data_IF_731576308759
#
_entry.id   IF_731576308759
#
_cell.length_a   1.000
_cell.length_b   1.000
_cell.length_c   1.000
_cell.angle_alpha   90.00
_cell.angle_beta   90.00
_cell.angle_gamma   90.00
#
_symmetry.space_group_name_H-M   'P 1'
#
loop_
_entity.id
_entity.type
_entity.pdbx_description
1 polymer ?
#
# COMPACT_ATOMS: atom_id res chain seq x y z
N UNK A 1 -6.84 39.01 -52.50
CA UNK A 1 -7.87 38.42 -52.73
C UNK A 1 -8.39 36.91 -52.66
N UNK A 2 -8.83 36.33 -52.68
CA UNK A 2 -9.93 34.99 -53.23
C UNK A 2 -9.73 34.23 -51.89
N UNK A 3 -10.84 34.43 -50.97
CA UNK A 3 -11.33 33.99 -49.97
C UNK A 3 -12.17 32.91 -50.70
N UNK A 4 -12.28 31.54 -50.21
CA UNK A 4 -13.61 30.84 -50.72
C UNK A 4 -14.30 29.83 -49.23
N UNK A 5 -15.45 30.62 -49.13
CA UNK A 5 -16.87 29.75 -48.22
C UNK A 5 -17.21 28.45 -48.87
N UNK A 6 -17.34 27.59 -47.78
CA UNK A 6 -18.07 26.56 -48.00
C UNK A 6 -19.22 26.60 -46.77
N UNK A 7 -20.47 26.69 -47.11
CA UNK A 7 -21.77 27.03 -45.82
C UNK A 7 -21.81 25.51 -45.12
N UNK A 8 -22.26 25.72 -43.52
CA UNK A 8 -22.54 24.71 -42.90
C UNK A 8 -24.38 24.84 -43.16
N UNK A 9 -24.80 23.42 -43.58
CA UNK A 9 -26.32 23.38 -43.31
C UNK A 9 -26.84 22.71 -42.07
N UNK A 10 -27.55 23.87 -41.36
CA UNK A 10 -28.09 22.99 -40.35
C UNK A 10 -29.48 22.62 -40.43
N UNK A 11 -29.79 21.14 -40.37
CA UNK A 11 -30.85 20.67 -39.99
C UNK A 11 -31.14 20.21 -38.73
N UNK A 12 -32.25 20.63 -38.38
CA UNK A 12 -32.67 20.46 -37.41
C UNK A 12 -34.38 20.03 -37.69
N UNK A 13 -34.78 18.75 -37.13
CA UNK A 13 -36.10 18.72 -37.05
C UNK A 13 -36.46 17.74 -36.14
N UNK A 14 -37.76 17.99 -35.14
CA UNK A 14 -37.41 17.41 -33.46
C UNK A 14 -38.68 16.14 -33.80
N UNK A 15 -37.74 15.09 -32.15
CA UNK A 15 -39.06 14.77 -32.06
C UNK A 15 -39.57 13.00 -32.19
N UNK A 16 -39.25 12.29 -31.26
CA UNK A 16 -40.01 10.99 -31.26
C UNK A 16 -39.34 9.96 -30.07
N UNK A 17 -39.41 10.66 -29.30
CA UNK A 17 -39.29 9.94 -27.91
C UNK A 17 -40.10 8.23 -27.55
N UNK A 18 -39.68 7.08 -28.00
CA UNK A 18 -39.60 5.96 -26.56
C UNK A 18 -39.60 4.67 -27.15
N UNK A 19 -39.04 4.29 -26.06
CA UNK A 19 -39.05 3.06 -26.38
C UNK A 19 -38.41 1.80 -27.14
N UNK A 20 -36.67 1.79 -27.51
CA UNK A 20 -36.12 1.01 -27.77
C UNK A 20 -34.52 0.15 -27.48
N UNK A 21 -34.12 1.43 -26.71
CA UNK A 21 -32.79 1.37 -26.59
C UNK A 21 -32.35 0.14 -24.92
N UNK A 22 -33.25 0.24 -23.97
CA UNK A 22 -33.07 -0.34 -22.94
C UNK A 22 -33.69 -1.81 -22.98
N UNK A 23 -34.26 -2.67 -23.95
CA UNK A 23 -34.20 -3.95 -23.90
C UNK A 23 -32.96 -4.76 -24.88
N UNK A 24 -33.01 -4.10 -25.51
CA UNK A 24 -31.55 -4.33 -26.06
C UNK A 24 -30.16 -4.23 -25.65
N UNK A 25 -30.05 -3.68 -24.19
CA UNK A 25 -29.14 -3.14 -23.67
C UNK A 25 -29.32 -4.66 -21.67
N UNK A 26 -30.35 -4.89 -21.85
CA UNK A 26 -30.69 -5.98 -20.86
C UNK A 26 -30.28 -7.48 -21.51
N UNK A 27 -31.10 -7.58 -22.35
CA UNK A 27 -30.91 -8.92 -22.88
C UNK A 27 -29.30 -9.32 -23.48
N UNK A 28 -28.58 -8.41 -23.96
CA UNK A 28 -27.18 -8.89 -24.06
C UNK A 28 -26.36 -9.35 -22.36
N UNK A 29 -27.12 -8.13 -21.21
CA UNK A 29 -26.70 -8.36 -19.58
C UNK A 29 -26.98 -9.76 -19.33
N UNK A 30 -27.92 -10.28 -19.69
CA UNK A 30 -28.84 -11.78 -19.95
C UNK A 30 -28.35 -12.57 -20.06
N UNK A 31 -27.85 -12.32 -21.02
CA UNK A 31 -26.80 -13.58 -21.52
C UNK A 31 -25.21 -13.38 -21.27
N UNK A 32 -24.73 -12.23 -20.69
CA UNK A 32 -23.24 -12.34 -20.33
C UNK A 32 -22.91 -12.80 -18.78
N UNK A 33 -24.25 -12.66 -17.79
CA UNK A 33 -24.66 -13.29 -17.09
C UNK A 33 -24.59 -14.80 -16.73
N UNK A 34 -25.89 -15.08 -17.69
CA UNK A 34 -25.69 -16.83 -18.35
C UNK A 34 -24.21 -17.38 -18.46
N UNK A 35 -23.47 -16.89 -19.37
CA UNK A 35 -22.29 -17.88 -19.93
C UNK A 35 -21.81 -17.43 -18.75
N UNK A 36 -20.99 -16.09 -18.05
CA UNK A 36 -20.17 -16.52 -16.77
C UNK A 36 -21.09 -17.12 -15.53
N UNK A 37 -21.89 -17.44 -15.43
CA UNK A 37 -22.25 -18.51 -14.78
C UNK A 37 -22.13 -19.78 -15.14
N UNK A 38 -22.25 -20.32 -16.47
CA UNK A 38 -21.95 -21.49 -17.07
C UNK A 38 -20.27 -21.74 -16.48
N UNK A 39 -19.37 -20.47 -16.73
CA UNK A 39 -18.41 -20.75 -16.91
C UNK A 39 -17.70 -21.24 -15.35
N UNK A 40 -18.61 -20.66 -14.46
CA UNK A 40 -18.31 -20.57 -13.16
C UNK A 40 -18.78 -21.97 -12.04
N UNK A 41 -20.15 -22.42 -12.54
CA UNK A 41 -20.51 -23.89 -12.44
C UNK A 41 -19.45 -24.54 -12.88
N UNK A 42 -18.54 -24.50 -13.64
CA UNK A 42 -17.89 -26.10 -14.25
C UNK A 42 -17.06 -26.01 -13.73
N UNK A 43 -16.33 -25.28 -12.51
CA UNK A 43 -15.29 -24.88 -11.38
C UNK A 43 -16.16 -25.52 -10.10
N UNK A 44 -17.20 -24.51 -9.75
CA UNK A 44 -17.49 -24.82 -8.77
C UNK A 44 -17.78 -25.89 -7.90
N UNK A 45 -18.05 -25.85 -6.54
CA UNK A 45 -18.33 -26.68 -5.63
C UNK A 45 -20.06 -27.10 -5.99
N UNK A 46 -20.32 -28.62 -5.78
CA UNK A 46 -21.67 -28.83 -6.02
C UNK A 46 -22.71 -28.33 -4.93
N UNK A 47 -22.43 -28.40 -3.66
CA UNK A 47 -22.87 -27.71 -2.53
C UNK A 47 -21.59 -26.48 -1.92
N UNK A 48 -22.43 -25.48 -2.02
CA UNK A 48 -21.02 -24.57 -1.35
C UNK A 48 -20.87 -24.33 0.21
N UNK A 49 -21.64 -25.01 1.00
CA UNK A 49 -21.47 -24.99 2.40
C UNK A 49 -20.43 -26.38 2.94
N UNK A 50 -19.39 -25.85 3.33
CA UNK A 50 -18.44 -26.58 3.60
C UNK A 50 -18.66 -27.03 5.40
N UNK A 51 -18.78 -26.40 6.66
CA UNK A 51 -18.94 -25.81 7.19
C UNK A 51 -19.58 -24.94 8.26
N UNK A 52 -20.14 -25.38 9.53
CA UNK A 52 -20.75 -24.21 10.48
C UNK A 52 -19.63 -24.15 11.01
N UNK A 53 -18.97 -22.83 11.54
CA UNK A 53 -18.02 -21.84 12.38
C UNK A 53 -18.62 -21.40 13.46
N UNK A 54 -18.03 -21.76 15.17
CA UNK A 54 -18.39 -21.28 16.32
C UNK A 54 -17.38 -21.26 16.90
N UNK A 55 -16.30 -20.77 16.82
CA UNK A 55 -15.12 -20.21 17.34
C UNK A 55 -15.15 -18.81 18.51
N UNK A 56 -14.11 -18.69 18.79
CA UNK A 56 -14.22 -17.59 19.79
C UNK A 56 -13.97 -15.90 18.96
N UNK A 57 -13.10 -16.08 17.95
CA UNK A 57 -12.72 -15.61 17.00
C UNK A 57 -14.32 -14.77 16.00
N UNK A 58 -14.98 -16.18 15.79
CA UNK A 58 -16.31 -15.73 14.76
C UNK A 58 -17.12 -15.33 15.56
N UNK A 59 -17.36 -15.25 17.39
CA UNK A 59 -17.78 -14.75 18.61
C UNK A 59 -17.98 -13.52 18.26
N UNK A 60 -16.37 -13.23 18.33
CA UNK A 60 -16.11 -11.80 18.04
C UNK A 60 -16.37 -10.83 17.68
N UNK A 61 -17.04 -10.88 16.14
CA UNK A 61 -17.76 -10.48 15.72
C UNK A 61 -19.01 -9.63 16.02
N UNK A 62 -19.37 -10.38 16.97
CA UNK A 62 -20.87 -9.96 17.23
C UNK A 62 -20.98 -8.80 18.35
N UNK A 63 -21.10 -7.24 17.57
CA UNK A 63 -21.63 -6.56 18.50
C UNK A 63 -23.11 -5.90 18.39
N UNK A 64 -23.35 -5.25 19.05
CA UNK A 64 -24.76 -5.09 19.59
C UNK A 64 -25.33 -4.06 17.95
N UNK A 65 -24.08 -3.33 17.45
CA UNK A 65 -24.73 -2.75 16.05
C UNK A 65 -24.78 -3.67 14.82
N UNK A 66 -23.53 -4.95 14.54
CA UNK A 66 -23.88 -5.90 14.01
C UNK A 66 -25.17 -6.54 13.97
N UNK A 67 -25.50 -6.85 15.19
CA UNK A 67 -26.61 -7.66 15.44
C UNK A 67 -27.99 -6.88 14.56
N UNK A 68 -27.67 -5.46 15.00
CA UNK A 68 -29.16 -4.82 14.51
C UNK A 68 -28.93 -4.34 13.44
N UNK A 69 -28.00 -4.29 12.57
CA UNK A 69 -27.53 -4.55 11.04
C UNK A 69 -28.13 -5.75 10.44
N UNK A 70 -28.02 -6.81 11.36
CA UNK A 70 -28.53 -8.24 10.48
C UNK A 70 -30.38 -8.74 10.79
N UNK A 71 -30.86 -7.74 11.93
CA UNK A 71 -31.86 -7.95 12.11
C UNK A 71 -32.93 -6.79 11.16
N UNK A 72 -32.21 -5.55 10.75
CA UNK A 72 -32.35 -4.73 9.66
C UNK A 72 -32.48 -5.48 8.36
N UNK A 73 -31.29 -5.95 7.93
CA UNK A 73 -31.68 -6.82 6.40
C UNK A 73 -32.42 -7.78 6.52
N UNK A 74 -32.63 -8.31 7.41
CA UNK A 74 -33.68 -9.33 7.54
C UNK A 74 -35.10 -8.90 7.25
N UNK A 75 -35.13 -7.97 7.93
CA UNK A 75 -36.79 -7.16 8.15
C UNK A 75 -37.27 -6.94 6.45
N UNK A 76 -35.85 -6.43 5.87
CA UNK A 76 -36.32 -5.98 4.18
C UNK A 76 -35.77 -7.21 3.15
N UNK A 77 -35.58 -8.33 4.00
CA UNK A 77 -35.36 -9.60 2.72
C UNK A 77 -34.75 -9.36 2.03
N UNK A 78 -33.40 -9.02 2.56
CA UNK A 78 -31.94 -8.80 2.02
C UNK A 78 -31.09 -9.77 2.70
N UNK A 79 -30.52 -10.48 1.82
CA UNK A 79 -29.72 -11.63 2.68
C UNK A 79 -28.22 -10.63 2.50
N UNK A 80 -27.58 -10.94 3.56
CA UNK A 80 -25.81 -10.33 3.93
C UNK A 80 -25.17 -11.32 4.49
N UNK A 81 -23.85 -11.43 4.49
CA UNK A 81 -22.49 -12.56 4.82
C UNK A 81 -21.08 -11.51 4.77
N UNK A 82 -20.66 -11.76 6.04
CA UNK A 82 -19.21 -11.25 5.50
C UNK A 82 -18.59 -12.33 4.83
N UNK A 83 -17.48 -11.57 4.18
CA UNK A 83 -17.23 -11.74 2.53
C UNK A 83 -15.13 -11.64 3.00
N UNK A 84 -14.77 -12.40 2.03
CA UNK A 84 -13.34 -12.22 1.70
C UNK A 84 -12.12 -12.42 2.44
N UNK A 85 -11.77 -11.41 3.25
CA UNK A 85 -10.62 -11.75 4.00
C UNK A 85 -10.94 -11.73 5.46
N UNK A 86 -11.87 -11.20 6.14
CA UNK A 86 -12.68 -11.56 7.41
C UNK A 86 -12.75 -13.13 7.41
N UNK A 87 -13.25 -13.40 6.53
CA UNK A 87 -13.54 -15.05 6.93
C UNK A 87 -12.41 -15.95 6.85
N UNK A 88 -11.11 -15.82 5.61
CA UNK A 88 -10.50 -16.02 5.52
C UNK A 88 -9.33 -16.06 7.23
N UNK A 89 -9.11 -15.25 7.91
CA UNK A 89 -8.69 -14.78 8.84
C UNK A 89 -9.81 -15.80 10.20
N UNK A 90 -11.04 -15.51 10.24
CA UNK A 90 -11.84 -16.52 11.23
C UNK A 90 -11.78 -18.09 11.40
N UNK A 91 -11.37 -17.99 9.92
CA UNK A 91 -11.23 -19.95 9.37
C UNK A 91 -9.65 -20.31 9.90
N UNK A 92 -8.15 -19.14 9.79
CA UNK A 92 -7.54 -19.74 10.24
C UNK A 92 -7.15 -19.26 11.82
N UNK A 93 -7.96 -18.75 12.85
CA UNK A 93 -8.40 -18.21 14.47
C UNK A 93 -7.62 -17.40 14.41
N UNK A 94 -7.69 -16.36 13.46
CA UNK A 94 -7.40 -14.92 13.82
C UNK A 94 -8.80 -13.99 13.73
N UNK A 95 -8.80 -13.09 14.70
CA UNK A 95 -9.71 -12.47 14.86
C UNK A 95 -9.76 -11.30 13.49
N UNK A 96 -10.40 -10.78 12.92
CA UNK A 96 -10.53 -9.92 11.57
C UNK A 96 -10.67 -8.60 12.26
N UNK A 97 -9.79 -7.70 11.34
CA UNK A 97 -9.07 -6.65 11.91
C UNK A 97 -10.89 -5.48 11.34
N UNK A 98 -10.72 -5.64 10.29
CA UNK A 98 -11.87 -5.08 9.27
C UNK A 98 -13.31 -6.47 8.64
N UNK A 99 -14.16 -5.77 8.87
CA UNK A 99 -14.90 -6.73 8.22
C UNK A 99 -15.76 -6.52 7.27
N UNK A 100 -15.74 -6.80 6.10
CA UNK A 100 -16.28 -6.48 4.61
C UNK A 100 -17.78 -7.25 4.63
N UNK A 101 -18.58 -6.53 4.29
CA UNK A 101 -20.12 -7.49 4.21
C UNK A 101 -20.39 -7.60 2.57
N UNK A 102 -20.80 -8.32 2.40
CA UNK A 102 -21.56 -8.24 0.83
C UNK A 102 -23.30 -8.80 1.17
N UNK A 103 -23.78 -8.29 0.34
CA UNK A 103 -25.15 -8.02 -0.07
C UNK A 103 -25.95 -8.18 -0.85
N UNK A 104 -27.23 -8.77 -1.00
CA UNK A 104 -27.98 -8.82 -2.53
C UNK A 104 -28.96 -7.57 -2.67
N UNK A 105 -28.66 -6.70 -2.04
CA UNK A 105 -29.49 -5.30 -1.78
C UNK A 105 -28.51 -4.69 -2.52
N UNK A 106 -28.96 -3.79 -3.06
CA UNK A 106 -28.53 -2.91 -4.29
C UNK A 106 -27.91 -1.58 -3.51
N UNK A 107 -26.77 -1.04 -4.22
CA UNK A 107 -26.71 0.53 -3.79
C UNK A 107 -28.05 1.49 -3.37
N UNK A 108 -28.71 1.39 -4.23
CA UNK A 108 -30.18 2.48 -4.41
C UNK A 108 -31.24 1.66 -3.08
N UNK A 109 -30.93 0.64 -3.06
CA UNK A 109 -32.08 -0.51 -1.92
C UNK A 109 -31.36 0.09 -0.90
N UNK A 110 -30.43 -0.43 -0.81
CA UNK A 110 -29.44 0.14 0.94
C UNK A 110 -29.74 1.60 1.27
N UNK A 111 -29.92 2.55 0.03
CA UNK A 111 -30.12 4.08 0.56
C UNK A 111 -31.36 4.19 1.42
N UNK A 112 -32.21 3.43 0.19
CA UNK A 112 -34.12 3.68 0.63
C UNK A 112 -34.08 3.62 2.30
N UNK A 113 -33.49 1.70 2.56
CA UNK A 113 -33.37 0.83 3.85
C UNK A 113 -33.18 2.12 4.77
N UNK A 114 -31.60 2.45 4.72
CA UNK A 114 -30.88 3.41 5.87
C UNK A 114 -31.82 4.73 5.87
N UNK A 115 -32.25 5.31 4.83
CA UNK A 115 -32.80 6.65 5.16
C UNK A 115 -34.18 6.77 5.98
N UNK A 116 -35.09 5.56 5.61
CA UNK A 116 -36.33 5.04 6.34
C UNK A 116 -35.93 4.78 7.74
N UNK A 117 -34.50 3.65 7.74
CA UNK A 117 -34.47 3.99 9.24
C UNK A 117 -33.88 4.89 10.18
N UNK A 118 -33.54 6.02 9.69
CA UNK A 118 -33.07 6.86 10.22
C UNK A 118 -31.41 6.77 10.82
N UNK A 119 -30.87 5.91 9.41
CA UNK A 119 -29.18 5.60 9.98
C UNK A 119 -28.62 6.20 8.77
N UNK A 120 -27.53 6.80 9.58
CA UNK A 120 -26.70 7.96 8.87
C UNK A 120 -25.19 7.22 7.72
N UNK A 121 -25.43 7.68 6.83
CA UNK A 121 -24.32 6.86 5.81
C UNK A 121 -23.27 7.89 6.20
N UNK A 122 -21.99 7.09 5.99
CA UNK A 122 -20.45 7.62 5.77
C UNK A 122 -20.09 7.08 4.91
N UNK A 123 -19.00 8.35 4.45
CA UNK A 123 -17.88 7.59 3.15
C UNK A 123 -18.99 7.68 1.54
N UNK A 124 -19.73 8.24 1.45
CA UNK A 124 -20.29 8.46 0.11
C UNK A 124 -19.06 7.85 -1.16
N UNK A 125 -17.84 8.21 -0.95
CA UNK A 125 -16.61 7.73 -1.89
C UNK A 125 -16.90 6.48 -2.62
N UNK A 126 -16.88 4.95 -1.77
CA UNK A 126 -17.25 3.74 -2.29
C UNK A 126 -18.54 3.86 -2.74
N UNK A 127 -19.64 4.35 -3.34
CA UNK A 127 -20.92 4.29 -3.78
C UNK A 127 -20.09 3.47 -5.48
N UNK A 128 -19.72 4.42 -6.34
CA UNK A 128 -18.80 4.06 -7.38
C UNK A 128 -19.11 3.05 -7.42
N UNK A 129 -18.56 1.90 -6.60
CA UNK A 129 -18.10 0.31 -6.56
C UNK A 129 -19.43 -0.32 -6.09
N UNK A 130 -20.29 -0.16 -5.37
CA UNK A 130 -21.47 -0.81 -5.07
C UNK A 130 -21.06 -0.77 -3.37
N UNK A 131 -20.36 -0.07 -2.58
CA UNK A 131 -20.08 0.16 -1.52
C UNK A 131 -21.15 1.35 -0.40
N UNK A 132 -21.97 0.88 0.68
CA UNK A 132 -22.21 1.86 1.07
C UNK A 132 -21.90 1.60 2.88
N UNK A 133 -21.77 2.68 3.14
CA UNK A 133 -20.97 2.50 4.87
C UNK A 133 -21.82 3.31 5.59
N UNK A 134 -22.90 2.30 6.05
CA UNK A 134 -24.11 2.97 7.43
C UNK A 134 -23.10 2.89 8.80
N UNK A 135 -23.53 3.64 9.64
CA UNK A 135 -23.13 3.88 11.20
C UNK A 135 -24.10 3.48 11.86
N UNK A 136 -24.45 2.53 12.29
CA UNK A 136 -25.23 2.10 13.22
C UNK A 136 -24.77 2.52 14.44
N UNK A 137 -26.09 2.61 14.99
CA UNK A 137 -26.65 3.54 16.62
C UNK A 137 -25.24 4.60 16.75
N UNK A 138 -25.00 5.38 15.84
CA UNK A 138 -24.12 6.23 15.75
C UNK A 138 -22.76 6.44 16.55
N UNK A 139 -22.00 4.49 16.58
CA UNK A 139 -21.24 4.25 17.15
C UNK A 139 -20.12 3.07 16.11
N UNK A 140 -20.86 2.49 15.41
CA UNK A 140 -20.19 1.81 14.64
C UNK A 140 -20.05 1.68 12.65
N UNK A 141 -19.28 1.71 12.21
CA UNK A 141 -19.40 1.79 10.94
C UNK A 141 -19.12 0.14 9.91
N UNK A 142 -20.17 -0.36 9.10
CA UNK A 142 -19.90 -0.95 8.39
C UNK A 142 -20.16 -0.75 7.06
N UNK A 143 -18.88 -1.55 6.26
CA UNK A 143 -18.60 -1.56 4.90
C UNK A 143 -19.29 -2.49 4.01
N UNK A 144 -20.67 -1.90 2.80
CA UNK A 144 -21.40 -3.25 2.58
C UNK A 144 -21.63 -3.18 1.24
N UNK A 145 -21.51 -4.23 0.60
CA UNK A 145 -21.07 -4.13 -0.52
C UNK A 145 -21.91 -4.93 -1.71
N UNK A 146 -22.82 -4.15 -2.36
CA UNK A 146 -23.56 -5.28 -3.04
C UNK A 146 -22.72 -6.00 -3.98
N UNK A 147 -23.13 -7.72 -4.31
CA UNK A 147 -22.61 -8.53 -4.85
C UNK A 147 -22.54 -8.32 -6.60
N UNK A 148 -21.46 -8.25 -7.11
CA UNK A 148 -21.52 -7.66 -8.19
C UNK A 148 -20.25 -8.71 -9.07
N UNK A 149 -20.44 -8.64 -10.76
CA UNK A 149 -19.89 -8.91 -11.55
C UNK A 149 -19.03 -8.38 -12.54
N UNK A 150 -17.80 -8.34 -12.83
CA UNK A 150 -17.22 -7.36 -13.63
C UNK A 150 -17.23 -7.75 -15.14
N UNK A 151 -17.71 -6.58 -15.71
CA UNK A 151 -17.79 -7.27 -17.14
C UNK A 151 -16.69 -6.63 -18.23
N UNK A 152 -16.51 -5.64 -18.12
CA UNK A 152 -14.52 -5.04 -18.24
C UNK A 152 -14.01 -4.65 -17.72
N UNK A 153 -12.97 -5.00 -17.15
CA UNK A 153 -11.64 -4.60 -16.23
C UNK A 153 -10.54 -4.31 -16.94
N UNK A 154 -10.06 -3.09 -16.57
CA UNK A 154 -8.16 -3.26 -16.84
C UNK A 154 -7.58 -3.12 -15.54
N UNK A 155 -8.49 -3.49 -14.30
CA UNK A 155 -7.64 -3.56 -12.82
C UNK A 155 -8.04 -2.45 -12.26
N UNK A 156 -8.20 -1.41 -12.75
CA UNK A 156 -8.48 -0.51 -12.13
C UNK A 156 -10.24 0.17 -11.89
N UNK A 157 -10.69 0.44 -13.21
CA UNK A 157 -11.92 0.39 -13.97
C UNK A 157 -12.16 -0.82 -14.04
N UNK A 158 -13.59 -0.77 -13.29
CA UNK A 158 -14.76 -2.37 -14.05
C UNK A 158 -15.97 -1.87 -14.17
N UNK A 159 -16.28 -1.94 -15.41
CA UNK A 159 -18.06 -1.84 -15.31
C UNK A 159 -18.59 -3.08 -14.59
N UNK A 160 -19.36 -2.60 -13.83
CA UNK A 160 -19.72 -3.53 -12.75
C UNK A 160 -21.23 -3.95 -12.73
N UNK A 161 -21.85 -4.76 -13.23
CA UNK A 161 -22.87 -5.25 -12.90
C UNK A 161 -23.80 -5.79 -11.76
N UNK A 162 -24.31 -5.06 -11.18
CA UNK A 162 -25.06 -5.94 -9.94
C UNK A 162 -25.78 -7.53 -9.75
N UNK A 163 -25.35 -8.22 -9.20
CA UNK A 163 -26.19 -9.34 -9.01
C UNK A 163 -27.21 -9.74 -7.70
N UNK A 164 -27.88 -11.44 -7.76
CA UNK A 164 -27.59 -11.58 -6.14
C UNK A 164 -27.40 -13.28 -5.90
N UNK A 165 -26.38 -12.97 -6.96
CA UNK A 165 -25.65 -14.56 -7.50
C UNK A 165 -24.27 -14.93 -6.88
N UNK A 166 -24.25 -15.31 -5.08
CA UNK A 166 -23.23 -15.05 -4.80
C UNK A 166 -22.05 -16.48 -5.28
N UNK A 167 -22.41 -17.17 -6.09
CA UNK A 167 -21.55 -17.59 -6.78
C UNK A 167 -20.70 -17.09 -7.74
N UNK A 168 -21.62 -16.11 -8.87
CA UNK A 168 -20.85 -14.80 -9.80
C UNK A 168 -20.22 -14.04 -9.09
N UNK A 169 -20.69 -13.22 -7.64
CA UNK A 169 -19.33 -13.02 -6.97
C UNK A 169 -18.46 -13.51 -6.04
N UNK A 170 -18.38 -14.82 -5.98
CA UNK A 170 -17.44 -15.57 -5.95
C UNK A 170 -16.16 -15.94 -6.93
N UNK A 171 -16.81 -15.93 -8.23
CA UNK A 171 -16.11 -16.20 -8.95
C UNK A 171 -15.14 -14.84 -9.96
N UNK A 172 -16.08 -13.93 -9.75
CA UNK A 172 -14.95 -12.82 -10.45
C UNK A 172 -13.63 -12.24 -8.93
N UNK A 173 -13.38 -12.99 -7.77
CA UNK A 173 -12.63 -12.14 -6.83
C UNK A 173 -11.26 -13.25 -7.52
N UNK A 174 -9.83 -12.37 -6.66
CA UNK A 174 -8.58 -13.26 -7.49
C UNK A 174 -8.37 -14.89 -6.92
N UNK A 175 -8.62 -14.68 -5.56
CA UNK A 175 -7.95 -15.93 -4.87
C UNK A 175 -9.19 -16.46 -3.84
N UNK A 176 -8.52 -17.95 -4.39
CA UNK A 176 -9.93 -19.09 -3.73
C UNK A 176 -10.04 -18.83 -2.19
N UNK A 177 -9.28 -18.67 -1.14
CA UNK A 177 -8.79 -18.44 -0.04
C UNK A 177 -9.65 -16.74 0.15
N UNK A 178 -9.76 -16.07 -0.60
CA UNK A 178 -10.71 -14.50 -0.34
C UNK A 178 -12.19 -14.51 -1.54
N UNK A 179 -12.71 -16.11 -1.41
CA UNK A 179 -13.52 -16.14 -2.43
C UNK A 179 -14.87 -16.13 -1.93
N UNK A 180 -14.44 -17.09 -0.13
CA UNK A 180 -15.90 -17.40 0.27
C UNK A 180 -16.41 -16.20 1.27
N UNK A 181 -17.71 -16.78 1.62
CA UNK A 181 -18.50 -15.91 2.46
C UNK A 181 -18.52 -16.66 3.98
N UNK A 182 -19.25 -15.99 4.64
CA UNK A 182 -20.02 -16.60 6.12
C UNK A 182 -21.19 -15.59 6.56
N UNK A 183 -21.95 -16.98 6.40
CA UNK A 183 -23.39 -16.67 7.19
C UNK A 183 -23.06 -15.92 8.53
N UNK A 184 -24.12 -15.52 9.12
CA UNK A 184 -24.00 -15.14 10.75
C UNK A 184 -24.59 -16.26 11.67
N UNK A 185 -25.08 -17.24 11.01
CA UNK A 185 -25.54 -18.90 11.40
C UNK A 185 -23.99 -19.44 11.65
N UNK A 186 -22.96 -18.82 11.17
CA UNK A 186 -22.08 -19.96 10.88
C UNK A 186 -21.56 -20.45 9.92
N UNK A 187 -22.52 -20.83 8.71
CA UNK A 187 -22.58 -21.46 7.50
C UNK A 187 -21.51 -20.84 7.32
N UNK A 188 -20.31 -21.38 6.34
CA UNK A 188 -19.11 -20.85 5.21
C UNK A 188 -19.81 -21.44 4.21
N UNK A 189 -19.58 -20.51 3.15
CA UNK A 189 -20.32 -20.98 2.03
C UNK A 189 -18.66 -20.65 0.79
N UNK A 190 -17.99 -21.66 0.50
CA UNK A 190 -16.82 -21.65 -0.43
C UNK A 190 -17.41 -22.42 -1.46
N UNK A 191 -17.20 -22.01 -3.03
CA UNK A 191 -17.74 -22.12 -4.20
C UNK A 191 -16.66 -22.80 -4.95
N UNK A 192 -15.34 -22.50 -4.48
CA UNK A 192 -14.39 -22.68 -5.50
C UNK A 192 -13.10 -23.14 -4.34
N UNK A 193 -13.33 -23.92 -3.93
CA UNK A 193 -12.49 -25.03 -3.04
C UNK A 193 -10.93 -23.86 -1.97
N UNK A 194 -11.98 -23.19 -1.67
CA UNK A 194 -10.31 -21.67 -0.69
C UNK A 194 -10.67 -22.42 0.62
N UNK A 195 -11.83 -23.00 1.27
CA UNK A 195 -11.28 -23.80 2.48
C UNK A 195 -10.29 -24.67 2.81
N UNK A 196 -10.55 -25.91 1.41
CA UNK A 196 -9.09 -26.72 1.48
C UNK A 196 -7.36 -26.22 0.87
N UNK A 197 -7.76 -25.25 0.09
CA UNK A 197 -6.65 -24.19 -0.14
C UNK A 197 -5.86 -24.16 0.90
N UNK A 198 -6.52 -23.06 2.02
CA UNK A 198 -6.34 -22.52 3.29
C UNK A 198 -6.23 -23.72 4.36
N UNK A 199 -6.52 -24.70 4.31
CA UNK A 199 -5.97 -25.89 5.47
C UNK A 199 -4.96 -25.84 4.55
N UNK A 200 -4.75 -26.36 3.37
CA UNK A 200 -3.26 -26.76 2.63
C UNK A 200 -2.28 -25.53 2.70
N UNK A 201 -2.87 -24.09 3.11
CA UNK A 201 -1.63 -23.15 3.37
C UNK A 201 -1.07 -22.63 1.29
N UNK A 202 -1.96 -23.21 1.01
CA UNK A 202 -2.38 -23.11 -0.66
C UNK A 202 -2.61 -21.69 -1.20
N UNK A 203 -1.98 -20.70 -1.97
CA UNK A 203 -2.19 -19.49 -2.57
C UNK A 203 -2.93 -20.22 -3.82
N UNK A 204 -4.24 -20.25 -4.18
CA UNK A 204 -4.99 -20.17 -5.60
C UNK A 204 -5.32 -19.14 -6.34
N UNK A 205 -5.73 -18.98 -7.64
CA UNK A 205 -6.64 -18.43 -8.17
C UNK A 205 -7.90 -19.26 -8.50
N UNK A 206 -8.87 -17.93 -8.60
CA UNK A 206 -10.20 -18.48 -8.90
C UNK A 206 -10.32 -18.88 -10.34
N UNK A 207 -10.26 -20.06 -10.20
CA UNK A 207 -10.51 -20.73 -12.40
C UNK A 207 -9.13 -20.29 -12.78
N UNK A 208 -8.76 -20.09 -13.72
CA UNK A 208 -7.73 -19.67 -14.91
C UNK A 208 -6.52 -18.70 -14.37
N UNK A 209 -5.27 -19.08 -13.87
CA UNK A 209 -4.13 -18.37 -13.24
C UNK A 209 -3.93 -16.65 -14.53
N UNK A 210 -3.93 -17.41 -15.48
CA UNK A 210 -3.01 -16.81 -16.88
C UNK A 210 -4.45 -15.21 -17.12
N UNK A 211 -5.58 -15.76 -17.01
CA UNK A 211 -6.66 -14.81 -17.35
C UNK A 211 -6.79 -14.28 -16.04
N UNK A 212 -6.72 -14.43 -14.81
CA UNK A 212 -7.07 -14.05 -13.66
C UNK A 212 -6.25 -12.66 -13.49
N UNK A 213 -4.65 -13.29 -13.94
CA UNK A 213 -3.78 -12.32 -13.97
C UNK A 213 -4.03 -10.86 -15.17
N UNK A 214 -4.04 -11.76 -16.07
CA UNK A 214 -4.34 -10.28 -16.96
C UNK A 214 -5.87 -9.51 -17.16
N UNK A 215 -6.21 -9.55 -16.29
CA UNK A 215 -7.31 -8.66 -15.94
C UNK A 215 -7.33 -7.47 -14.88
N UNK A 216 -5.61 -8.28 -13.89
CA UNK A 216 -5.64 -7.01 -13.30
C UNK A 216 -4.42 -7.16 -12.77
N UNK A 217 -3.08 -7.03 -13.35
CA UNK A 217 -1.76 -6.94 -13.32
C UNK A 217 -1.20 -6.96 -12.20
N UNK A 218 -2.19 -6.48 -11.04
CA UNK A 218 -1.65 -6.02 -9.72
C UNK A 218 -2.32 -7.93 -8.62
N UNK A 219 -2.72 -8.46 -9.54
CA UNK A 219 -2.64 -9.76 -9.00
C UNK A 219 -1.88 -10.59 -8.20
N UNK A 220 -0.76 -10.40 -9.35
CA UNK A 220 0.84 -10.34 -8.94
C UNK A 220 1.70 -10.41 -8.28
N UNK A 221 1.21 -9.26 -7.23
CA UNK A 221 1.97 -9.06 -5.92
C UNK A 221 0.76 -9.77 -4.80
N UNK A 222 -0.48 -9.35 -5.37
CA UNK A 222 -1.58 -9.99 -4.26
C UNK A 222 -1.27 -11.67 -4.26
N UNK A 223 -0.93 -12.46 -4.96
CA UNK A 223 -0.39 -13.43 -4.77
C UNK A 223 0.53 -13.37 -3.83
N UNK A 224 1.60 -12.82 -3.91
CA UNK A 224 3.01 -13.00 -2.86
C UNK A 224 2.59 -12.40 -1.60
N UNK A 225 1.60 -11.73 -1.50
CA UNK A 225 1.32 -10.86 -0.45
C UNK A 225 0.14 -11.73 0.54
N UNK A 226 -0.57 -12.71 -0.33
CA UNK A 226 -1.40 -13.61 0.38
C UNK A 226 -0.77 -14.94 0.67
N UNK A 227 0.40 -15.40 0.01
CA UNK A 227 1.38 -16.15 0.54
C UNK A 227 2.00 -15.81 1.72
N UNK A 228 2.76 -14.92 1.82
CA UNK A 228 2.86 -14.12 3.18
C UNK A 228 2.08 -14.14 4.33
N UNK A 229 0.85 -13.84 4.26
CA UNK A 229 -0.14 -14.39 4.98
C UNK A 229 -0.39 -16.07 5.55
N UNK A 230 -0.73 -16.50 4.52
CA UNK A 230 -1.05 -17.74 4.88
C UNK A 230 0.35 -19.06 5.21
N UNK A 231 1.14 -18.87 4.23
CA UNK A 231 2.04 -19.98 3.94
C UNK A 231 2.76 -20.46 5.59
N UNK A 232 3.08 -21.65 5.79
CA UNK A 232 3.82 -21.98 6.73
C UNK A 232 5.03 -22.10 6.16
N UNK A 233 5.91 -22.46 5.22
CA UNK A 233 7.36 -22.55 4.39
C UNK A 233 6.90 -22.02 3.41
N UNK A 234 8.55 -20.74 3.13
CA UNK A 234 8.87 -20.84 1.84
C UNK A 234 8.61 -21.29 0.61
N UNK A 235 9.18 -22.39 0.24
CA UNK A 235 9.32 -23.24 -0.63
C UNK A 235 8.10 -23.87 -0.94
N UNK A 236 6.80 -23.89 -0.78
CA UNK A 236 5.26 -24.07 -1.05
C UNK A 236 4.79 -23.58 -2.12
N UNK A 237 5.64 -23.22 -3.15
CA UNK A 237 4.59 -22.33 -3.89
C UNK A 237 4.33 -23.65 -5.27
N UNK A 238 2.81 -23.00 -5.77
CA UNK A 238 3.09 -23.52 -6.71
C UNK A 238 3.79 -23.25 -8.25
N UNK A 239 4.59 -24.04 -8.94
CA UNK A 239 5.76 -24.02 -9.58
C UNK A 239 4.72 -23.39 -11.29
N UNK A 240 3.81 -24.08 -11.47
CA UNK A 240 2.76 -23.41 -12.50
C UNK A 240 2.58 -22.43 -12.19
N UNK A 241 1.72 -21.98 -11.15
CA UNK A 241 1.34 -20.31 -10.92
C UNK A 241 2.57 -19.49 -11.17
N UNK A 242 3.76 -19.70 -10.60
CA UNK A 242 5.04 -18.96 -10.67
C UNK A 242 5.34 -18.54 -12.44
N UNK A 243 5.20 -19.71 -13.12
CA UNK A 243 5.78 -19.78 -14.10
C UNK A 243 4.80 -18.62 -15.20
N UNK A 244 3.45 -18.76 -14.73
CA UNK A 244 2.35 -17.88 -15.14
C UNK A 244 2.37 -16.46 -14.69
N UNK A 245 3.28 -16.49 -13.48
CA UNK A 245 3.34 -14.94 -12.82
C UNK A 245 4.37 -14.46 -13.50
N UNK A 246 5.75 -15.66 -14.33
CA UNK A 246 6.86 -14.80 -14.71
C UNK A 246 6.03 -14.19 -15.94
N UNK A 247 5.93 -15.65 -16.64
CA UNK A 247 4.79 -14.93 -18.12
C UNK A 247 4.18 -13.47 -18.19
N UNK A 248 3.76 -13.08 -17.06
CA UNK A 248 2.64 -11.93 -17.43
C UNK A 248 3.23 -11.00 -16.80
N UNK A 249 4.78 -10.91 -16.21
CA UNK A 249 5.21 -9.87 -15.08
C UNK A 249 5.15 -8.45 -15.77
N UNK A 250 5.48 -8.22 -17.72
CA UNK A 250 5.42 -7.27 -17.87
C UNK A 250 4.18 -6.23 -18.29
N UNK A 251 3.05 -6.59 -17.71
CA UNK A 251 2.03 -6.54 -17.58
C UNK A 251 1.73 -5.29 -16.43
N UNK A 252 2.19 -5.54 -15.22
CA UNK A 252 3.03 -4.51 -14.20
C UNK A 252 2.91 -3.47 -14.77
N UNK A 253 3.83 -3.24 -15.85
CA UNK A 253 3.94 -1.73 -16.40
C UNK A 253 2.69 -0.93 -16.64
N UNK A 254 1.24 -1.66 -16.37
CA UNK A 254 0.37 -1.21 -16.95
C UNK A 254 -0.47 -0.32 -15.69
N UNK A 255 0.05 -1.00 -14.35
CA UNK A 255 -0.50 -0.84 -13.11
C UNK A 255 0.39 0.51 -12.37
N UNK A 256 -0.47 1.20 -12.01
CA UNK A 256 0.25 2.83 -11.28
C UNK A 256 1.00 2.36 -10.47
N UNK A 257 2.32 3.04 -10.34
CA UNK A 257 3.14 2.86 -8.41
C UNK A 257 2.79 2.91 -8.09
N UNK A 258 1.89 3.72 -7.58
CA UNK A 258 1.29 3.99 -6.06
C UNK A 258 0.78 2.41 -5.62
N UNK A 259 -0.16 1.99 -6.45
CA UNK A 259 -0.81 0.41 -5.91
C UNK A 259 0.25 -0.63 -5.96
N UNK A 260 1.06 -0.64 -6.67
CA UNK A 260 2.17 -1.57 -6.89
C UNK A 260 2.73 -1.34 -5.71
N UNK A 261 3.74 0.11 -4.97
CA UNK A 261 4.31 0.30 -3.87
C UNK A 261 3.31 -0.33 -2.72
N UNK A 262 1.67 -0.16 -2.39
CA UNK A 262 1.17 -0.10 -1.30
C UNK A 262 1.34 -1.84 -1.25
N UNK A 263 1.52 -2.50 -2.57
CA UNK A 263 1.35 -4.36 -2.50
C UNK A 263 2.51 -4.44 -1.81
N UNK A 264 3.47 -4.44 -2.31
CA UNK A 264 5.12 -4.48 -1.71
C UNK A 264 5.52 -4.45 -0.73
N UNK A 265 5.03 -2.58 0.23
CA UNK A 265 4.87 -2.49 1.66
C UNK A 265 4.27 -3.79 2.15
N UNK A 266 3.17 -3.83 1.92
CA UNK A 266 2.72 -5.04 2.50
C UNK A 266 2.91 -6.52 2.24
N UNK A 267 3.84 -6.87 1.76
CA UNK A 267 4.88 -8.19 1.14
C UNK A 267 5.85 -7.71 2.24
N UNK A 268 6.24 -6.95 2.53
CA UNK A 268 7.57 -6.83 3.32
C UNK A 268 7.54 -6.65 4.67
N UNK A 269 6.46 -6.43 5.16
CA UNK A 269 6.12 -6.25 6.42
C UNK A 269 5.22 -7.77 6.96
N UNK A 270 4.94 -8.48 5.71
CA UNK A 270 4.59 -9.65 6.60
C UNK A 270 5.42 -10.26 6.74
N UNK A 271 4.91 -11.68 7.01
CA UNK A 271 5.96 -13.08 6.96
C UNK A 271 6.53 -13.18 5.46
N UNK A 272 7.85 -13.92 5.89
CA UNK A 272 8.44 -14.23 4.76
C UNK A 272 8.98 -12.39 3.77
N UNK A 273 8.63 -11.64 4.39
CA UNK A 273 8.79 -10.74 3.45
C UNK A 273 10.18 -9.78 2.83
N UNK A 274 11.28 -10.52 3.44
CA UNK A 274 12.87 -10.78 2.72
C UNK A 274 12.44 -11.84 1.09
N UNK A 275 12.09 -12.93 2.20
CA UNK A 275 12.30 -14.17 1.35
C UNK A 275 11.20 -13.78 -0.17
N UNK A 276 9.99 -13.55 0.22
CA UNK A 276 8.88 -13.27 -0.81
C UNK A 276 9.59 -11.81 -1.83
N UNK A 277 10.50 -10.73 -1.69
CA UNK A 277 10.89 -9.97 -2.46
C UNK A 277 12.19 -10.99 -3.01
N UNK A 278 12.55 -11.45 -3.10
CA UNK A 278 14.10 -12.19 -3.46
C UNK A 278 13.29 -13.32 -4.52
N UNK A 279 12.29 -13.82 -4.03
CA UNK A 279 11.62 -14.46 -5.07
C UNK A 279 10.80 -14.08 -6.30
N UNK A 280 9.82 -12.52 -5.88
CA UNK A 280 9.53 -12.02 -6.97
C UNK A 280 10.96 -11.58 -7.65
N UNK A 281 11.87 -10.80 -7.52
CA UNK A 281 12.92 -10.80 -8.29
C UNK A 281 13.20 -11.68 -9.38
N UNK A 282 13.17 -12.71 -8.71
CA UNK A 282 13.90 -14.61 -9.14
C UNK A 282 12.45 -14.47 -9.98
N UNK A 283 11.47 -14.41 -10.18
CA UNK A 283 10.51 -14.72 -11.13
C UNK A 283 10.27 -13.35 -12.34
N UNK A 284 10.65 -12.82 -12.51
CA UNK A 284 11.03 -11.77 -13.46
C UNK A 284 10.26 -10.95 -13.23
N UNK A 285 10.03 -10.05 -12.22
CA UNK A 285 9.94 -8.82 -11.88
C UNK A 285 10.74 -7.39 -11.60
N UNK A 286 11.64 -7.62 -11.76
CA UNK A 286 12.79 -6.46 -11.17
C UNK A 286 12.33 -5.08 -11.91
N UNK A 287 12.20 -5.75 -13.62
CA UNK A 287 11.85 -4.32 -14.81
C UNK A 287 10.45 -3.79 -14.18
N UNK A 288 9.88 -4.88 -14.32
CA UNK A 288 8.03 -4.19 -13.87
C UNK A 288 7.91 -3.58 -13.06
N UNK A 289 8.69 -3.38 -11.49
CA UNK A 289 8.38 -2.78 -10.46
C UNK A 289 9.70 -1.80 -10.12
N UNK A 290 10.31 -1.29 -11.23
CA UNK A 290 11.15 -0.37 -11.33
C UNK A 290 12.75 -0.64 -10.72
N UNK A 291 12.81 -1.77 -10.22
CA UNK A 291 14.28 -2.39 -10.11
C UNK A 291 15.64 -2.18 -10.80
N UNK A 292 17.10 -1.72 -10.58
CA UNK A 292 17.68 -2.11 -11.63
C UNK A 292 18.04 -3.25 -12.34
N UNK A 293 18.86 -3.12 -13.98
CA UNK A 293 18.99 -4.92 -14.08
C UNK A 293 19.30 -6.37 -13.44
N UNK A 294 20.49 -5.31 -12.26
CA UNK A 294 20.51 -6.39 -11.38
C UNK A 294 20.37 -5.96 -9.90
N UNK A 295 19.43 -5.93 -9.41
CA UNK A 295 19.55 -5.67 -8.32
C UNK A 295 20.71 -6.28 -6.63
N UNK A 296 20.82 -5.37 -6.50
CA UNK A 296 21.87 -5.98 -4.82
C UNK A 296 21.03 -6.77 -4.01
N UNK A 297 20.83 -8.32 -4.18
CA UNK A 297 19.53 -9.19 -3.77
C UNK A 297 20.64 -9.23 -1.90
N UNK A 298 22.11 -9.87 -2.18
CA UNK A 298 22.65 -10.37 -0.87
C UNK A 298 22.91 -8.56 -0.26
N UNK A 299 22.68 -7.68 -0.38
CA UNK A 299 22.89 -6.51 0.32
C UNK A 299 21.42 -6.89 0.95
N UNK A 300 20.72 -6.54 0.03
CA UNK A 300 19.09 -6.67 0.84
C UNK A 300 18.87 -7.75 1.93
N UNK A 301 19.28 -9.12 1.50
CA UNK A 301 19.27 -9.50 2.66
C UNK A 301 20.19 -9.29 3.96
N UNK A 302 20.95 -8.64 3.61
CA UNK A 302 22.10 -8.57 4.76
C UNK A 302 21.33 -7.43 5.61
N UNK A 303 20.61 -6.44 5.15
CA UNK A 303 20.21 -5.07 5.57
C UNK A 303 18.77 -5.86 6.12
N UNK A 304 18.01 -6.47 5.34
CA UNK A 304 16.59 -6.99 6.52
C UNK A 304 17.06 -7.98 7.74
N UNK A 305 17.95 -8.72 7.80
CA UNK A 305 18.95 -9.24 8.72
C UNK A 305 19.01 -7.77 10.12
N UNK A 306 20.07 -7.07 9.58
CA UNK A 306 20.56 -6.03 10.33
C UNK A 306 18.77 -5.53 10.92
N UNK A 307 18.31 -5.30 10.28
CA UNK A 307 17.13 -4.39 10.43
C UNK A 307 16.41 -4.96 11.84
N UNK A 308 16.01 -6.32 11.62
CA UNK A 308 15.76 -7.45 12.64
C UNK A 308 16.52 -7.53 13.85
N UNK A 309 18.11 -7.19 13.67
CA UNK A 309 18.90 -6.73 14.80
C UNK A 309 18.66 -6.08 15.69
N UNK A 310 18.22 -4.81 15.49
CA UNK A 310 17.93 -3.52 15.83
C UNK A 310 16.56 -3.19 16.75
N UNK A 311 16.64 -2.72 18.00
CA UNK A 311 15.36 -2.80 18.22
C UNK A 311 13.66 -2.67 17.95
N UNK A 312 12.76 -3.91 18.14
CA UNK A 312 11.64 -3.26 18.22
C UNK A 312 10.99 -1.78 17.57
N UNK A 313 10.46 -2.10 16.25
CA UNK A 313 9.93 -1.11 15.58
C UNK A 313 9.58 -1.47 14.41
N UNK A 314 8.51 -1.26 13.46
CA UNK A 314 7.66 -1.60 12.76
C UNK A 314 8.62 -1.43 11.29
N UNK A 315 9.40 -2.24 9.99
CA UNK A 315 9.71 -2.09 9.42
C UNK A 315 9.19 -0.88 8.47
N UNK A 316 10.68 0.28 8.23
CA UNK A 316 10.80 1.53 7.29
C UNK A 316 10.67 0.54 5.75
N UNK A 317 10.28 0.21 4.95
CA UNK A 317 10.02 -0.44 3.66
C UNK A 317 11.04 0.09 2.37
N UNK A 318 11.60 1.42 3.03
CA UNK A 318 12.56 1.86 2.09
C UNK A 318 13.98 1.19 2.13
N UNK A 319 14.27 1.41 4.03
CA UNK A 319 15.06 0.81 4.66
C UNK A 319 15.90 -0.06 3.73
N UNK A 320 15.63 -1.47 3.29
CA UNK A 320 15.72 -2.73 3.10
C UNK A 320 15.76 -2.65 1.09
N UNK A 321 14.39 -1.71 1.04
CA UNK A 321 14.16 -1.55 -0.63
C UNK A 321 15.41 -0.84 -0.67
N UNK A 322 16.40 0.19 -0.43
CA UNK A 322 17.58 0.75 -0.73
C UNK A 322 18.84 -0.12 -0.83
N UNK A 323 18.86 -0.83 -0.44
CA UNK A 323 19.84 -1.77 -0.09
C UNK A 323 19.98 -2.95 -1.69
N UNK A 324 18.59 -3.06 -2.23
CA UNK A 324 18.67 -3.72 -3.88
C UNK A 324 19.21 -2.60 -5.02
N UNK A 325 19.44 -1.20 -4.42
CA UNK A 325 20.17 -0.04 -5.66
C UNK A 325 21.69 0.21 -5.28
N UNK A 326 21.74 0.25 -6.18
CA UNK A 326 23.36 0.43 -6.52
C UNK A 326 23.76 2.61 -6.05
N UNK A 327 22.97 3.28 -6.60
CA UNK A 327 22.87 4.73 -6.77
C UNK A 327 22.08 5.66 -6.29
N UNK A 328 22.29 6.53 -6.01
CA UNK A 328 21.43 7.95 -5.50
C UNK A 328 20.34 7.55 -7.24
N UNK A 329 21.03 7.78 -8.19
CA UNK A 329 20.29 7.74 -9.22
C UNK A 329 19.21 6.51 -9.57
N UNK A 330 19.61 5.49 -8.98
CA UNK A 330 18.87 4.58 -8.74
C UNK A 330 17.40 4.68 -7.73
N UNK A 331 17.59 4.89 -6.86
CA UNK A 331 16.66 5.59 -6.31
C UNK A 331 15.82 6.94 -6.52
N UNK A 332 15.68 7.82 -6.95
CA UNK A 332 15.16 8.08 -8.26
C UNK A 332 14.37 7.72 -9.53
N UNK A 333 15.16 6.74 -9.87
CA UNK A 333 15.03 6.06 -10.95
C UNK A 333 13.19 5.18 -10.87
N UNK A 334 13.58 4.51 -9.24
CA UNK A 334 12.78 3.60 -8.34
C UNK A 334 11.38 4.54 -8.04
N UNK A 335 11.69 5.80 -7.30
CA UNK A 335 10.70 6.87 -7.14
C UNK A 335 9.95 7.12 -8.30
N UNK A 336 10.88 7.32 -9.44
CA UNK A 336 9.63 7.83 -10.60
C UNK A 336 8.68 6.64 -10.77
N UNK A 337 9.22 5.14 -11.06
CA UNK A 337 8.15 3.81 -10.92
C UNK A 337 7.12 3.97 -9.73
N UNK A 338 7.08 4.39 -8.78
CA UNK A 338 6.58 3.64 -7.53
C UNK A 338 5.78 4.74 -7.25
N UNK A 339 5.96 6.26 -7.25
CA UNK A 339 6.04 7.53 -6.41
C UNK A 339 5.57 7.61 -5.32
N UNK A 340 7.20 7.49 -4.67
CA UNK A 340 6.96 7.45 -3.18
C UNK A 340 6.26 8.78 -2.63
N UNK A 341 5.76 8.40 -1.37
CA UNK A 341 6.11 10.05 -0.65
C UNK A 341 7.13 10.54 -0.02
N UNK A 342 7.12 11.89 0.25
CA UNK A 342 8.22 12.85 -0.14
C UNK A 342 9.45 11.83 1.26
N UNK A 343 8.61 11.21 2.55
CA UNK A 343 9.54 11.27 3.23
C UNK A 343 10.29 9.61 2.72
N UNK A 344 9.58 8.77 2.05
CA UNK A 344 10.07 7.54 1.45
C UNK A 344 11.18 7.94 0.37
N UNK A 345 10.67 9.04 -0.42
CA UNK A 345 12.08 9.34 -1.47
C UNK A 345 13.36 10.33 -0.44
N UNK A 346 13.27 10.63 0.17
CA UNK A 346 14.49 11.43 0.21
C UNK A 346 15.08 10.43 1.14
N UNK A 347 14.45 9.39 2.37
CA UNK A 347 14.98 8.62 2.72
C UNK A 347 15.59 7.56 1.85
N UNK A 348 15.03 7.01 0.68
CA UNK A 348 15.83 5.98 -0.08
C UNK A 348 17.37 7.01 -0.63
N UNK A 349 17.13 8.50 -1.31
CA UNK A 349 18.35 8.91 -1.83
C UNK A 349 19.74 9.19 -0.64
N UNK A 350 18.82 9.41 0.63
CA UNK A 350 20.04 9.80 1.64
C UNK A 350 20.35 8.33 2.24
N UNK A 351 20.00 7.22 2.36
CA UNK A 351 20.62 5.59 2.23
C UNK A 351 21.71 5.56 1.17
N UNK A 352 21.11 5.51 0.27
CA UNK A 352 21.95 5.07 -0.98
C UNK A 352 23.57 6.02 -1.12
N UNK A 353 23.09 7.38 -0.79
CA UNK A 353 24.40 8.31 -0.84
C UNK A 353 25.38 8.20 0.12
N UNK A 354 24.83 7.64 1.42
CA UNK A 354 25.73 7.57 3.29
C UNK A 354 25.90 6.52 3.39
N UNK A 355 25.43 5.22 3.37
CA UNK A 355 25.76 4.00 3.62
C UNK A 355 27.52 3.73 3.26
N UNK A 356 27.50 3.54 1.97
CA UNK A 356 29.41 3.06 1.96
C UNK A 356 29.96 4.14 3.34
N UNK A 357 30.22 5.29 3.41
CA UNK A 357 30.77 6.79 4.16
C UNK A 357 30.72 5.90 5.34
N UNK A 358 29.18 5.89 6.14
CA UNK A 358 29.14 5.32 7.21
C UNK A 358 29.37 4.19 8.12
N UNK A 359 29.44 2.73 6.92
CA UNK A 359 29.23 1.52 7.14
C UNK A 359 30.56 1.08 8.18
N UNK A 360 31.41 1.47 8.38
CA UNK A 360 33.21 1.08 9.09
C UNK A 360 32.93 2.30 10.36
N UNK A 361 32.11 3.34 10.64
CA UNK A 361 31.98 4.36 11.55
C UNK A 361 31.02 3.77 12.68
N UNK A 362 32.01 3.31 13.89
CA UNK A 362 31.39 3.15 15.06
C UNK A 362 31.14 4.10 16.31
N UNK A 363 31.67 5.04 16.20
CA UNK A 363 31.12 6.48 16.84
C UNK A 363 29.81 7.24 16.65
N UNK A 364 29.42 7.94 17.55
CA UNK A 364 27.99 8.31 17.72
C UNK A 364 28.32 9.88 17.03
N UNK A 365 29.36 10.35 17.06
CA UNK A 365 29.92 12.13 16.78
C UNK A 365 29.47 11.96 15.23
N UNK A 366 29.72 11.07 14.59
CA UNK A 366 29.67 11.19 13.04
C UNK A 366 28.19 11.23 12.55
N UNK A 367 27.64 10.28 13.31
CA UNK A 367 25.88 10.45 12.83
C UNK A 367 24.93 11.61 13.97
N UNK A 368 25.72 12.03 14.69
CA UNK A 368 25.38 13.37 15.22
C UNK A 368 25.23 14.83 14.51
N UNK A 369 26.55 14.11 14.05
CA UNK A 369 27.36 15.21 12.55
C UNK A 369 26.31 15.69 11.61
N UNK A 370 26.18 14.22 10.82
CA UNK A 370 25.30 13.99 9.82
C UNK A 370 23.85 14.14 10.02
N UNK A 371 22.85 14.26 11.37
CA UNK A 371 21.62 14.35 12.02
C UNK A 371 21.35 16.32 11.41
N UNK A 372 22.56 16.82 11.66
CA UNK A 372 22.61 18.61 11.36
C UNK A 372 22.61 18.48 10.13
N UNK A 373 23.62 18.26 9.07
CA UNK A 373 23.46 18.37 7.53
C UNK A 373 22.35 17.94 7.07
N UNK A 374 21.91 16.89 7.07
CA UNK A 374 21.04 16.56 6.38
C UNK A 374 19.70 17.79 6.36
N UNK A 375 19.28 17.31 4.98
CA UNK A 375 18.18 18.37 4.79
C UNK A 375 16.71 18.22 5.38
N UNK A 376 15.95 19.23 5.71
CA UNK A 376 14.64 18.64 5.98
C UNK A 376 14.54 19.23 7.69
N UNK A 377 13.34 19.22 8.11
CA UNK A 377 12.90 19.79 9.49
C UNK A 377 13.96 18.91 10.72
N UNK A 378 14.12 19.26 11.72
CA UNK A 378 15.47 18.73 13.09
C UNK A 378 14.88 16.98 13.30
N UNK A 379 13.02 16.77 12.74
CA UNK A 379 12.96 15.50 13.52
C UNK A 379 13.04 14.68 12.25
N UNK A 380 13.00 15.38 11.22
CA UNK A 380 13.24 14.16 10.05
C UNK A 380 14.57 13.74 9.66
N UNK A 381 15.43 15.18 10.19
CA UNK A 381 17.39 14.56 9.58
C UNK A 381 17.58 13.06 10.75
N UNK A 382 17.06 13.27 12.20
CA UNK A 382 17.10 12.20 12.87
C UNK A 382 16.74 11.16 12.55
N UNK A 383 15.91 10.95 11.82
CA UNK A 383 14.32 9.80 11.62
C UNK A 383 15.50 9.08 10.37
N UNK A 384 16.04 9.67 9.31
CA UNK A 384 17.07 9.27 8.33
C UNK A 384 18.44 8.69 8.91
N UNK A 385 18.76 9.37 9.65
CA UNK A 385 20.15 8.71 9.97
C UNK A 385 19.84 7.82 11.32
N UNK A 386 18.73 7.59 11.90
CA UNK A 386 18.09 6.22 12.49
C UNK A 386 18.48 5.35 11.93
N UNK A 387 17.91 5.48 10.32
CA UNK A 387 17.23 4.05 9.68
C UNK A 387 17.92 3.83 8.78
N UNK A 388 20.02 4.53 8.84
CA UNK A 388 21.00 4.38 8.38
C UNK A 388 21.76 3.57 9.25
N UNK A 389 21.68 3.88 11.18
CA UNK A 389 22.07 3.06 11.82
C UNK A 389 21.05 1.59 11.30
N UNK A 390 20.16 1.68 11.43
CA UNK A 390 19.50 0.57 11.15
C UNK A 390 19.97 -0.73 10.09
N UNK A 391 20.05 0.13 8.94
CA UNK A 391 20.71 -0.56 7.18
C UNK A 391 21.41 -1.17 7.56
N UNK A 392 22.96 -0.54 9.08
CA UNK A 392 24.00 -1.34 9.01
C UNK A 392 24.35 -2.24 10.40
N UNK A 393 23.09 -2.49 11.02
CA UNK A 393 22.82 -3.28 12.07
C UNK A 393 23.62 -2.53 13.18
N UNK A 394 23.57 -1.46 13.45
CA UNK A 394 24.23 -1.08 14.97
C UNK A 394 23.19 -0.27 16.02
N UNK A 395 23.31 -1.58 16.55
CA UNK A 395 22.11 -1.66 18.21
C UNK A 395 22.26 -0.68 19.02
N UNK A 396 23.60 -0.80 19.23
CA UNK A 396 24.04 0.30 20.58
C UNK A 396 23.77 2.09 20.14
N UNK A 397 24.51 2.05 19.41
CA UNK A 397 24.18 3.90 18.72
C UNK A 397 22.92 4.03 18.00
N UNK A 398 22.05 2.98 18.01
CA UNK A 398 20.87 3.57 16.88
C UNK A 398 19.76 3.67 18.58
N UNK A 399 20.25 3.21 19.68
CA UNK A 399 19.63 3.55 21.17
C UNK A 399 19.82 4.79 21.62
N UNK A 400 21.59 4.97 21.51
CA UNK A 400 22.35 6.18 22.07
C UNK A 400 21.58 7.83 21.24
N UNK A 401 21.41 7.64 19.65
CA UNK A 401 20.88 8.66 18.73
C UNK A 401 19.72 8.93 19.44
N UNK A 402 19.12 7.33 19.35
CA UNK A 402 17.23 8.01 19.48
C UNK A 402 17.26 8.37 21.17
N UNK A 403 17.68 8.97 21.81
CA UNK A 403 17.58 9.19 22.98
C UNK A 403 18.37 10.59 23.18
N UNK A 404 19.40 10.67 22.07
CA UNK A 404 19.98 12.21 22.14
C UNK A 404 19.04 13.21 21.45
N UNK A 405 18.75 14.19 22.51
CA UNK A 405 18.05 15.49 21.88
C UNK A 405 19.17 16.40 21.24
N UNK A 406 19.07 16.95 20.27
CA UNK A 406 19.50 17.91 19.38
C UNK A 406 20.16 19.16 20.47
N UNK A 407 20.72 19.45 20.60
CA UNK A 407 20.66 20.49 21.64
C UNK A 407 20.50 22.17 20.77
N UNK A 408 20.44 23.25 21.44
CA UNK A 408 20.18 24.55 20.75
C UNK A 408 21.56 25.14 20.29
N UNK A 409 21.56 25.36 19.14
CA UNK A 409 22.67 25.83 18.39
C UNK A 409 22.49 27.53 19.13
N UNK A 410 23.93 27.40 19.99
CA UNK A 410 23.64 28.48 20.92
C UNK A 410 24.12 30.59 20.25
N UNK A 411 24.21 30.47 19.19
CA UNK A 411 24.25 31.73 18.31
C UNK A 411 23.03 31.88 17.67
N UNK A 412 22.58 33.10 17.27
CA UNK A 412 21.49 33.66 15.97
C UNK A 412 22.20 34.68 15.08
N UNK A 413 21.49 34.15 14.09
CA UNK A 413 22.21 35.09 13.23
C UNK A 413 22.28 36.33 13.22
N UNK A 414 21.44 37.04 13.73
CA UNK A 414 21.56 38.56 14.24
C UNK A 414 22.87 38.88 14.74
N UNK A 415 23.29 38.07 15.95
CA UNK A 415 24.92 37.86 16.49
C UNK A 415 25.88 38.10 15.44
N UNK A 416 25.66 37.07 14.29
CA UNK A 416 26.36 36.77 13.32
C UNK A 416 26.66 38.04 12.10
N UNK A 417 25.87 38.95 12.32
CA UNK A 417 25.71 39.85 11.28
C UNK A 417 25.92 40.84 11.82
N UNK A 418 26.09 40.92 13.43
CA UNK A 418 26.32 42.12 14.05
C UNK A 418 28.45 42.18 14.37
N UNK A 419 28.74 40.64 14.29
CA UNK A 419 30.29 40.05 14.02
C UNK A 419 30.53 40.62 12.44
N UNK A 420 30.40 40.53 11.88
CA UNK A 420 30.55 40.37 10.19
C UNK A 420 30.29 39.75 9.40
N UNK A 421 29.52 39.06 9.43
CA UNK A 421 28.91 37.83 8.95
C UNK A 421 27.82 38.69 7.51
N UNK A 422 27.62 37.88 6.08
CA UNK A 422 26.96 38.49 5.52
C UNK A 422 25.65 38.60 5.65
N UNK A 423 24.57 39.31 5.50
CA UNK A 423 23.36 39.26 5.36
C UNK A 423 22.76 38.31 3.89
N UNK A 424 21.46 37.51 4.27
CA UNK A 424 20.98 37.11 3.64
C UNK A 424 21.58 35.41 2.72
N UNK A 425 21.30 34.47 2.09
CA UNK A 425 21.59 33.52 2.03
C UNK A 425 23.03 32.68 2.07
N UNK A 426 23.89 33.70 1.98
CA UNK A 426 25.00 33.62 2.53
C UNK A 426 25.35 33.44 4.36
N UNK A 427 24.28 33.85 5.02
CA UNK A 427 24.23 33.35 6.51
C UNK A 427 23.92 32.36 6.97
N UNK A 428 23.34 31.73 6.05
CA UNK A 428 22.95 30.13 6.34
C UNK A 428 24.57 29.16 5.82
N UNK A 429 25.07 29.42 4.80
CA UNK A 429 26.65 28.77 4.28
C UNK A 429 27.35 29.06 6.00
N UNK A 430 27.35 30.18 6.20
CA UNK A 430 28.36 30.40 7.80
C UNK A 430 27.81 29.94 8.89
N UNK A 431 26.46 29.83 9.11
CA UNK A 431 25.31 28.74 10.37
C UNK A 431 25.56 27.21 9.73
N UNK A 432 25.87 27.33 9.14
CA UNK A 432 26.26 25.89 8.46
C UNK A 432 27.58 25.23 8.89
N UNK A 433 28.58 26.11 8.53
CA UNK A 433 29.88 25.74 8.86
C UNK A 433 29.90 26.06 10.37
N UNK A 434 30.02 26.71 11.25
CA UNK A 434 29.89 26.80 12.53
C UNK A 434 29.13 25.99 13.51
N UNK A 435 28.04 25.18 12.95
CA UNK A 435 27.63 24.15 13.95
C UNK A 435 28.23 22.99 13.19
N UNK A 436 28.94 23.03 12.32
CA UNK A 436 30.46 22.04 12.12
C UNK A 436 31.09 22.03 13.13
N UNK A 437 31.55 23.32 13.56
CA UNK A 437 32.76 23.43 14.28
C UNK A 437 32.70 22.85 15.50
N UNK A 438 31.15 23.21 16.19
CA UNK A 438 30.21 23.12 17.15
C UNK A 438 30.28 21.97 17.65
N UNK A 439 29.62 21.35 16.50
CA UNK A 439 29.53 19.63 16.50
C UNK A 439 30.89 19.04 16.67
N UNK A 440 31.57 19.49 15.65
CA UNK A 440 33.23 18.40 15.86
C UNK A 440 33.72 18.91 17.52
N UNK A 441 33.42 19.76 18.51
CA UNK A 441 33.57 20.29 19.90
C UNK A 441 32.60 19.83 20.50
N UNK A 442 31.71 18.23 20.12
CA UNK A 442 30.78 17.80 20.85
C UNK A 442 29.76 18.44 21.24
N UNK A 443 29.40 19.58 20.88
CA UNK A 443 28.38 20.79 21.12
C UNK A 443 28.43 21.54 22.55
N UNK A 444 30.14 21.36 22.66
CA UNK A 444 30.42 22.02 24.14
C UNK A 444 30.62 23.39 24.00
N UNK A 445 31.00 24.25 22.53
CA UNK A 445 31.28 24.99 22.72
C UNK A 445 30.10 26.57 23.15
N UNK A 446 30.78 27.77 23.39
CA UNK A 446 29.65 28.62 23.91
C UNK A 446 29.31 29.71 22.74
N UNK A 447 28.69 30.74 22.64
CA UNK A 447 28.50 31.68 21.48
C UNK A 447 30.21 32.73 21.50
N UNK A 448 30.49 32.75 22.92
CA UNK A 448 31.78 33.53 22.41
C UNK A 448 32.90 32.68 21.78
N UNK A 449 33.02 31.43 21.98
CA UNK A 449 33.71 30.42 21.71
C UNK A 449 33.93 30.40 20.04
N UNK A 450 32.23 30.55 19.65
CA UNK A 450 32.60 30.23 18.01
C UNK A 450 32.08 31.69 17.57
N UNK A 451 32.24 32.44 18.21
CA UNK A 451 32.68 33.84 17.12
C UNK A 451 33.92 34.10 17.37
N UNK A 452 34.93 33.25 17.77
CA UNK A 452 36.04 33.37 18.15
C UNK A 452 36.41 32.33 16.65
N UNK A 453 35.57 31.61 16.10
CA UNK A 453 35.93 30.69 14.91
C UNK A 453 35.12 31.55 13.77
N UNK A 454 34.39 32.48 14.02
CA UNK A 454 34.12 33.39 12.51
C UNK A 454 35.00 33.60 11.62
N UNK A 455 36.00 34.34 12.22
CA UNK A 455 36.56 34.91 10.63
C UNK A 455 37.37 33.51 9.53
N UNK A 456 37.71 32.46 10.80
CA UNK A 456 38.41 31.56 9.67
C UNK A 456 37.24 30.47 9.09
N UNK A 457 35.88 30.59 9.17
CA UNK A 457 34.76 30.00 8.54
C UNK A 457 34.40 31.42 7.37
N UNK A 458 34.45 32.32 7.43
CA UNK A 458 34.37 33.24 6.52
C UNK A 458 35.87 33.17 5.60
N UNK A 459 36.56 33.16 6.02
CA UNK A 459 37.87 32.88 5.66
C UNK A 459 37.74 31.62 4.02
N UNK A 460 37.19 30.51 5.23
CA UNK A 460 36.85 29.09 4.33
C UNK A 460 35.53 29.85 3.15
N UNK A 461 35.00 29.99 3.52
CA UNK A 461 33.56 30.41 2.19
C UNK A 461 33.94 31.22 1.02
N UNK A 462 35.02 32.11 1.26
CA UNK A 462 35.58 33.16 0.02
C UNK A 462 34.97 33.90 0.40
N UNK A 463 34.13 34.54 2.07
CA UNK A 463 33.22 35.47 2.19
C UNK A 463 34.18 36.61 3.06
N UNK A 464 35.06 36.56 3.69
CA UNK A 464 35.59 37.65 3.99
C UNK A 464 35.68 38.24 3.00
N UNK A 465 35.54 40.05 4.01
CA UNK A 465 35.09 41.65 3.12
C UNK A 465 36.61 41.69 2.36
N UNK A 466 36.54 41.74 1.08
CA UNK A 466 37.74 42.09 0.38
C UNK A 466 38.14 43.37 0.64
N UNK A 467 39.14 43.42 1.67
CA UNK A 467 39.34 44.91 2.19
C UNK A 467 39.34 46.54 0.68
#
# INVERSE_FOLDING_TARGET
MFCRRFPVRLLFSPVGQTRSKRHFAHARWSEFIAKRRMEAVAIARPDPVVMKVDTPEFRSIFTKELEDLIELFRRYDHEIRVAGGAVRDILMGLCPKDIDIATTATPTEMKEIFTKENIRMVNMNGEKHGTITPRINDRENFEITTLRIDAVTDGRHAEVIHTKDWLLDANRRDLTINSMFLGFDGSVYDYFYGYDDLQKRRVAFVGDPDLRIKEDYLRILRYFRFYGRIAERIDNHDEETLRIIAKNASGLAKISGERIWQEWKKIMAGKFGCDLTVKMINSDLSASIGLPEKPNVEEFVRVFKNIESVQGGDIQPITPLSALLHTPEDAITLNLRLKFTVFERELAYFLTQNRDEFESVNELLPFQQLSLQTLGSAKLKKEYVLELLRYHGKRELYGQLKEWQIPAFPIKGNVLIEHGAPKGPKLGLVMNELKMVWAANRFDMSEPDLLGHLPAVLEKLDLARKS
#
